data_IF_829734225552
#
_entry.id   IF_829734225552
#
_cell.length_a   1.000
_cell.length_b   1.000
_cell.length_c   1.000
_cell.angle_alpha   90.00
_cell.angle_beta   90.00
_cell.angle_gamma   90.00
#
_symmetry.space_group_name_H-M   'P 1'
#
loop_
_entity.id
_entity.type
_entity.pdbx_description
1 polymer ?
#
# COMPACT_ATOMS: atom_id res chain seq x y z
N UNK A 1 5.05 -30.73 -4.37
CA UNK A 1 5.88 -29.48 -4.80
C UNK A 1 5.23 -28.59 -3.73
N UNK A 2 5.83 -27.74 -2.53
CA UNK A 2 5.43 -26.19 -1.93
C UNK A 2 5.43 -25.40 -3.03
N UNK A 3 4.42 -24.45 -3.01
CA UNK A 3 4.41 -23.42 -4.13
C UNK A 3 5.36 -22.40 -3.38
N UNK A 4 6.42 -22.62 -4.45
CA UNK A 4 7.71 -21.00 -3.82
C UNK A 4 6.78 -19.53 -3.79
N UNK A 5 7.09 -19.00 -3.23
CA UNK A 5 6.66 -17.50 -2.53
C UNK A 5 7.11 -17.20 -4.10
N UNK A 6 6.72 -15.60 -3.98
CA UNK A 6 6.61 -14.69 -5.81
C UNK A 6 7.88 -14.01 -5.01
N UNK A 7 8.93 -13.69 -5.88
CA UNK A 7 9.81 -12.88 -5.91
C UNK A 7 9.77 -11.48 -6.15
N UNK A 8 9.87 -10.39 -5.65
CA UNK A 8 8.79 -9.39 -5.87
C UNK A 8 10.17 -7.71 -5.45
N UNK A 9 11.53 -8.03 -5.03
CA UNK A 9 12.20 -6.80 -4.75
C UNK A 9 12.38 -5.89 -6.22
N UNK A 10 12.52 -4.96 -5.85
CA UNK A 10 12.86 -3.68 -6.84
C UNK A 10 11.74 -4.00 -8.31
N UNK A 11 10.64 -4.77 -8.14
CA UNK A 11 9.47 -4.55 -9.21
C UNK A 11 9.03 -3.49 -9.55
N UNK A 12 8.34 -3.10 -10.31
CA UNK A 12 7.55 -1.99 -10.39
C UNK A 12 6.33 -1.95 -10.12
N UNK A 13 5.48 -1.20 -9.17
CA UNK A 13 4.42 -1.36 -9.59
C UNK A 13 3.58 0.40 -9.25
N UNK A 14 2.21 0.11 -9.67
CA UNK A 14 1.44 1.42 -9.55
C UNK A 14 0.01 1.29 -8.61
N UNK A 15 -0.24 1.61 -7.61
CA UNK A 15 -1.64 1.46 -7.00
C UNK A 15 -2.75 2.63 -6.91
N UNK A 16 -4.23 2.28 -7.04
CA UNK A 16 -4.70 3.69 -7.15
C UNK A 16 -5.74 3.19 -6.52
N UNK A 17 -6.31 4.02 -5.42
CA UNK A 17 -7.24 3.38 -4.56
C UNK A 17 -8.45 4.57 -4.53
N UNK A 18 -9.64 4.02 -4.93
CA UNK A 18 -10.78 4.93 -5.40
C UNK A 18 -11.99 4.70 -4.36
N UNK A 19 -12.33 5.71 -3.75
CA UNK A 19 -13.29 5.45 -2.65
C UNK A 19 -15.14 6.09 -3.31
N UNK A 20 -15.86 5.31 -2.79
CA UNK A 20 -17.29 5.53 -3.67
C UNK A 20 -18.04 5.45 -2.62
N UNK A 21 -19.27 6.50 -2.13
CA UNK A 21 -20.41 6.40 -1.00
C UNK A 21 -21.38 4.90 -1.87
N UNK A 22 -21.82 4.51 -0.80
CA UNK A 22 -22.60 3.32 -1.38
C UNK A 22 -23.97 3.48 0.00
N UNK A 23 -24.49 4.53 -0.72
CA UNK A 23 -25.76 4.96 0.36
C UNK A 23 -24.99 6.25 1.31
N UNK A 24 -25.97 6.18 2.09
CA UNK A 24 -25.62 7.86 3.35
C UNK A 24 -24.48 7.22 4.63
N UNK A 25 -24.45 5.75 4.19
CA UNK A 25 -23.05 5.84 5.86
C UNK A 25 -22.10 4.66 4.88
N UNK A 26 -22.13 4.37 3.80
CA UNK A 26 -21.39 3.61 3.67
C UNK A 26 -20.38 4.22 2.96
N UNK A 27 -18.86 3.30 2.56
CA UNK A 27 -17.79 3.70 1.79
C UNK A 27 -17.26 2.43 1.10
N UNK A 28 -17.03 2.36 -0.01
CA UNK A 28 -16.35 1.17 -0.38
C UNK A 28 -14.87 2.02 -0.76
N UNK A 29 -13.95 1.12 -0.47
CA UNK A 29 -12.83 2.10 -1.41
C UNK A 29 -12.28 0.77 -2.05
N UNK A 30 -12.36 0.41 -3.65
CA UNK A 30 -11.71 -0.44 -4.37
C UNK A 30 -10.25 0.12 -4.34
N UNK A 31 -9.10 -0.96 -4.10
CA UNK A 31 -7.97 -0.83 -4.56
C UNK A 31 -7.62 -1.08 -6.37
N UNK A 32 -7.03 -0.90 -6.93
CA UNK A 32 -6.19 -1.51 -8.47
C UNK A 32 -4.51 -1.36 -8.15
N UNK A 33 -3.88 -2.35 -8.64
CA UNK A 33 -2.62 -2.27 -9.00
C UNK A 33 -2.00 -2.93 -10.39
N UNK A 34 -1.00 -2.39 -10.73
CA UNK A 34 -0.76 -3.13 -12.00
C UNK A 34 0.30 -4.20 -11.61
N UNK A 35 0.48 -4.26 -10.28
CA UNK A 35 1.15 -5.61 -9.72
C UNK A 35 0.82 -7.25 -10.76
N UNK A 36 1.60 -8.30 -11.25
CA UNK A 36 1.41 -9.36 -11.80
C UNK A 36 0.88 -8.72 -13.10
N UNK A 37 0.97 -7.99 -13.89
CA UNK A 37 -0.02 -7.45 -15.08
C UNK A 37 1.50 -6.43 -16.12
N UNK A 38 1.68 -6.03 -15.82
CA UNK A 38 2.84 -5.05 -16.16
C UNK A 38 3.44 -4.35 -14.91
N UNK A 39 5.31 -3.99 -15.99
CA UNK A 39 6.07 -3.30 -14.49
C UNK A 39 5.59 -1.27 -14.78
N UNK A 40 4.90 -1.03 -14.37
CA UNK A 40 3.81 0.32 -14.17
C UNK A 40 4.91 1.48 -15.17
N UNK A 41 4.73 1.52 -16.07
CA UNK A 41 5.81 2.39 -16.97
C UNK A 41 5.41 3.77 -16.80
N UNK A 42 6.73 4.77 -16.57
CA UNK A 42 6.10 5.79 -16.22
C UNK A 42 5.86 6.84 -16.65
N UNK A 43 5.78 6.71 -18.49
CA UNK A 43 5.02 7.46 -18.90
C UNK A 43 3.65 7.25 -19.53
N UNK A 44 3.11 6.32 -19.03
CA UNK A 44 1.47 6.15 -18.77
C UNK A 44 1.33 5.96 -17.53
N UNK A 45 1.82 5.97 -16.71
CA UNK A 45 1.69 6.45 -15.24
C UNK A 45 1.47 7.78 -15.06
N UNK A 46 2.25 8.82 -15.49
CA UNK A 46 2.25 10.09 -15.46
C UNK A 46 1.26 10.48 -16.07
N UNK A 47 0.11 10.26 -16.82
CA UNK A 47 -1.02 10.02 -17.92
C UNK A 47 -2.34 10.26 -16.50
N UNK A 48 -2.27 9.17 -15.74
CA UNK A 48 -2.93 9.05 -14.91
C UNK A 48 -3.37 10.26 -13.93
N UNK A 49 -4.41 10.93 -14.00
CA UNK A 49 -5.00 12.03 -12.60
C UNK A 49 -5.62 11.05 -12.02
N UNK A 50 -6.07 11.74 -10.71
CA UNK A 50 -6.96 11.53 -9.66
C UNK A 50 -8.72 11.66 -10.39
N UNK A 51 -8.62 13.47 -11.42
CA UNK A 51 -9.98 13.39 -11.44
C UNK A 51 -10.16 12.27 -13.33
N UNK A 52 -9.27 11.67 -13.73
CA UNK A 52 -9.74 11.30 -14.60
C UNK A 52 -10.18 9.25 -13.77
N UNK A 53 -9.53 9.24 -12.80
CA UNK A 53 -9.49 7.95 -11.93
C UNK A 53 -11.44 8.32 -11.46
N UNK A 54 -11.40 9.61 -11.02
CA UNK A 54 -12.50 9.50 -10.15
C UNK A 54 -14.22 9.61 -11.31
N UNK A 55 -13.58 10.38 -12.65
CA UNK A 55 -14.34 10.36 -13.71
C UNK A 55 -14.88 8.73 -14.22
N UNK A 56 -14.05 8.05 -14.42
CA UNK A 56 -13.76 6.60 -15.03
C UNK A 56 -14.91 5.85 -13.62
N UNK A 57 -14.24 5.52 -12.91
CA UNK A 57 -14.90 4.58 -11.53
C UNK A 57 -16.44 5.27 -11.14
N UNK A 58 -16.74 6.63 -11.55
CA UNK A 58 -17.66 7.28 -10.88
C UNK A 58 -17.33 7.33 -9.32
N UNK A 59 -16.44 7.61 -8.84
CA UNK A 59 -15.78 7.45 -7.34
C UNK A 59 -16.03 9.01 -6.76
N UNK A 60 -15.91 8.87 -5.72
CA UNK A 60 -16.06 10.68 -4.88
C UNK A 60 -14.50 10.91 -4.57
N UNK A 61 -13.28 10.41 -4.46
CA UNK A 61 -12.20 10.45 -4.35
C UNK A 61 -10.98 9.30 -5.26
N UNK A 62 -9.94 9.77 -5.59
CA UNK A 62 -9.08 9.18 -5.55
C UNK A 62 -7.65 9.65 -5.36
N UNK A 63 -7.20 7.93 -4.82
CA UNK A 63 -5.81 8.35 -4.61
C UNK A 63 -4.30 7.49 -5.70
N UNK A 64 -3.37 8.39 -5.94
CA UNK A 64 -2.62 7.81 -7.06
C UNK A 64 -1.44 7.80 -6.65
N UNK A 65 -0.96 6.41 -6.20
CA UNK A 65 0.42 5.87 -5.44
C UNK A 65 0.87 5.44 -6.45
N UNK A 66 2.39 5.91 -6.78
CA UNK A 66 3.12 5.43 -7.95
C UNK A 66 3.83 6.20 -8.49
N UNK A 67 4.77 5.75 -9.64
CA UNK A 67 5.20 4.29 -9.76
C UNK A 67 5.80 3.97 -8.32
N UNK A 68 5.57 2.60 -7.42
CA UNK A 68 6.47 2.62 -6.39
C UNK A 68 7.52 1.09 -6.76
N UNK A 69 8.85 1.11 -5.95
CA UNK A 69 9.09 -0.16 -6.20
C UNK A 69 8.94 -1.06 -4.68
N UNK A 70 8.66 -2.66 -4.92
CA UNK A 70 8.71 -3.69 -3.57
C UNK A 70 10.06 -3.29 -3.44
N UNK A 71 10.02 -3.08 -2.01
CA UNK A 71 11.10 -3.37 -1.09
C UNK A 71 11.58 -5.16 -0.18
N UNK A 72 10.07 -5.40 0.37
CA UNK A 72 10.13 -6.92 0.37
C UNK A 72 10.72 -7.52 -0.81
N UNK A 73 11.48 -8.95 -0.14
CA UNK A 73 11.93 -9.44 -1.01
C UNK A 73 10.83 -10.89 -1.69
N UNK A 74 10.09 -11.37 -1.47
CA UNK A 74 9.15 -12.40 -1.25
C UNK A 74 7.80 -11.93 -0.63
N UNK A 75 6.93 -12.37 -1.58
CA UNK A 75 5.13 -12.97 -0.86
C UNK A 75 5.23 -14.31 -0.95
N UNK A 76 4.44 -14.54 0.09
CA UNK A 76 4.62 -16.18 0.02
C UNK A 76 3.31 -16.36 -0.72
N UNK A 77 3.21 -17.88 -0.40
CA UNK A 77 2.17 -18.68 -1.52
C UNK A 77 0.87 -18.47 -1.41
N UNK A 78 0.32 -17.81 -0.10
CA UNK A 78 -1.55 -17.70 0.09
C UNK A 78 -1.71 -16.30 -0.96
N UNK A 79 -1.19 -15.66 -1.41
CA UNK A 79 -1.73 -15.19 -2.77
C UNK A 79 -2.35 -15.93 -3.17
N UNK A 80 -3.47 -15.65 -2.90
CA UNK A 80 -4.67 -16.07 -3.87
C UNK A 80 -4.66 -14.87 -5.08
N UNK A 81 -4.72 -16.16 -6.66
CA UNK A 81 -5.06 -15.19 -7.96
C UNK A 81 -6.18 -14.48 -7.74
N UNK A 82 -5.67 -13.54 -8.31
CA UNK A 82 -7.50 -12.34 -8.78
C UNK A 82 -8.20 -12.62 -10.06
N UNK A 83 -9.29 -12.98 -9.82
CA UNK A 83 -10.09 -13.64 -10.92
C UNK A 83 -10.85 -11.87 -11.27
N UNK A 84 -10.46 -10.88 -10.64
CA UNK A 84 -11.16 -9.65 -11.90
C UNK A 84 -10.01 -9.30 -12.83
N UNK A 85 -11.14 -8.78 -14.01
CA UNK A 85 -10.86 -8.91 -15.15
C UNK A 85 -9.95 -7.54 -14.93
N UNK A 86 -8.47 -7.31 -15.81
CA UNK A 86 -8.17 -5.59 -15.66
C UNK A 86 -8.67 -4.82 -16.41
N UNK A 87 -8.82 -3.27 -16.10
CA UNK A 87 -9.33 -2.58 -16.21
C UNK A 87 -8.08 -1.62 -16.62
N UNK A 88 -7.98 -1.18 -17.75
CA UNK A 88 -7.24 0.24 -18.49
C UNK A 88 -7.18 1.57 -17.74
N UNK A 89 -6.66 2.35 -16.97
CA UNK A 89 -6.46 3.62 -16.70
C UNK A 89 -5.58 4.38 -17.77
N UNK A 90 -6.26 5.17 -18.85
CA UNK A 90 -5.42 5.33 -19.39
C UNK A 90 -4.50 4.44 -20.56
N UNK A 91 -5.09 3.52 -20.76
CA UNK A 91 -4.45 2.08 -21.49
C UNK A 91 -3.23 1.68 -20.63
N UNK A 92 -3.17 2.28 -19.24
CA UNK A 92 -2.16 1.31 -18.38
C UNK A 92 -3.24 0.78 -17.34
N UNK A 93 -3.01 -1.04 -18.20
CA UNK A 93 -3.60 -2.18 -17.64
C UNK A 93 -3.85 -2.39 -16.09
N UNK A 94 -4.65 -2.39 -15.64
CA UNK A 94 -4.53 -2.93 -13.67
C UNK A 94 -5.32 -3.86 -13.08
N UNK A 95 -5.72 -3.96 -11.84
CA UNK A 95 -6.60 -5.12 -11.52
C UNK A 95 -6.68 -4.55 -10.40
N UNK A 96 -8.33 -4.72 -10.01
CA UNK A 96 -8.72 -4.65 -8.45
C UNK A 96 -7.96 -5.64 -7.49
N UNK A 97 -7.27 -5.26 -6.72
CA UNK A 97 -6.80 -6.05 -5.75
C UNK A 97 -7.41 -6.60 -5.02
N UNK A 98 -8.35 -5.39 -3.96
CA UNK A 98 -9.42 -5.51 -2.65
C UNK A 98 -10.46 -3.97 -2.65
N UNK A 99 -11.50 -4.68 -2.26
CA UNK A 99 -12.78 -3.42 -2.08
C UNK A 99 -12.43 -3.59 -0.72
N UNK A 100 -12.24 -2.35 0.04
CA UNK A 100 -12.51 -2.16 1.55
C UNK A 100 -13.66 -1.78 2.04
N UNK A 101 -14.44 -2.43 2.86
CA UNK A 101 -15.75 -1.76 3.15
C UNK A 101 -16.01 -1.25 4.59
N UNK A 102 -15.99 0.10 4.44
CA UNK A 102 -15.86 0.64 5.86
C UNK A 102 -17.25 1.76 5.87
N UNK A 103 -17.44 1.89 7.09
CA UNK A 103 -18.59 3.10 7.41
C UNK A 103 -18.55 4.04 7.12
N UNK A 104 -19.25 4.92 6.88
CA UNK A 104 -19.27 6.68 7.21
C UNK A 104 -17.76 6.83 8.24
N UNK A 105 -18.33 6.24 9.87
CA UNK A 105 -17.57 7.05 10.93
C UNK A 105 -16.18 6.38 10.36
N UNK A 106 -16.08 5.22 10.20
CA UNK A 106 -14.81 4.59 9.97
C UNK A 106 -13.75 5.22 8.96
N UNK A 107 -14.48 5.68 8.02
CA UNK A 107 -13.94 6.54 6.36
C UNK A 107 -13.39 7.84 7.26
N UNK A 108 -14.03 8.76 8.30
CA UNK A 108 -13.83 9.39 8.86
C UNK A 108 -12.62 9.33 10.03
N UNK A 109 -12.68 8.49 11.07
CA UNK A 109 -11.61 8.62 12.05
C UNK A 109 -10.49 7.51 11.42
N UNK A 110 -10.52 7.01 10.17
CA UNK A 110 -9.35 6.41 9.68
C UNK A 110 -8.67 7.25 8.93
N UNK A 111 -8.71 8.39 8.84
CA UNK A 111 -8.46 10.01 8.28
C UNK A 111 -6.81 10.62 9.32
N UNK A 112 -5.78 10.61 8.24
CA UNK A 112 -4.51 10.77 9.02
C UNK A 112 -3.38 10.15 8.65
N UNK A 113 -2.32 10.66 8.93
CA UNK A 113 -1.14 9.86 9.33
C UNK A 113 -0.62 9.04 9.98
N UNK A 114 -0.02 8.28 10.27
CA UNK A 114 0.52 7.22 11.56
C UNK A 114 -1.02 6.53 12.40
N UNK A 115 -1.91 6.30 11.40
CA UNK A 115 -2.88 5.35 12.62
C UNK A 115 -2.74 4.20 12.27
N UNK A 116 -3.17 3.34 12.95
CA UNK A 116 -2.79 2.04 12.45
C UNK A 116 -4.78 1.37 11.78
N UNK A 117 -4.13 0.77 10.93
CA UNK A 117 -5.35 0.07 10.16
C UNK A 117 -5.82 -0.89 9.30
N UNK A 118 -6.17 -1.70 9.33
CA UNK A 118 -6.54 -3.16 8.71
C UNK A 118 -6.38 -2.67 6.89
N UNK A 119 -5.41 -3.23 6.66
CA UNK A 119 -4.94 -3.17 5.16
C UNK A 119 -4.75 -4.39 4.32
N UNK A 120 -5.68 -4.23 3.23
CA UNK A 120 -5.83 -5.50 2.22
C UNK A 120 -3.93 -5.77 2.13
N UNK A 121 -3.88 -7.46 1.91
CA UNK A 121 -3.38 -8.24 1.80
C UNK A 121 -1.86 -8.08 0.54
N UNK A 122 -2.14 -6.95 -0.20
CA UNK A 122 -1.73 -6.27 -1.14
C UNK A 122 -1.13 -4.96 -1.05
N UNK A 123 -1.43 -4.57 -0.19
CA UNK A 123 -1.04 -2.82 -0.05
C UNK A 123 -0.22 -2.28 0.57
N UNK A 124 1.02 -2.65 0.09
CA UNK A 124 2.84 -1.85 0.38
C UNK A 124 3.03 -0.98 -0.09
N UNK A 125 3.09 0.61 0.05
CA UNK A 125 3.58 1.27 -0.63
C UNK A 125 5.20 1.60 -0.40
N UNK A 126 5.63 2.07 -0.94
CA UNK A 126 6.88 2.54 -1.17
C UNK A 126 7.87 3.08 -1.89
N UNK A 127 8.09 4.35 -1.42
CA UNK A 127 9.18 5.81 -2.19
C UNK A 127 10.46 4.88 -2.43
N UNK A 128 10.62 4.63 -3.59
CA UNK A 128 12.19 4.62 -3.56
C UNK A 128 13.15 5.58 -3.93
N UNK A 129 14.10 6.24 -3.10
CA UNK A 129 14.71 7.70 -3.46
C UNK A 129 16.03 6.85 -3.66
N UNK A 130 16.20 6.95 -5.27
CA UNK A 130 17.40 6.02 -5.59
C UNK A 130 19.19 6.63 -5.16
N UNK A 131 19.11 7.38 -4.51
CA UNK A 131 20.05 8.30 -3.92
C UNK A 131 20.05 7.77 -2.32
N UNK A 132 18.80 7.18 -1.42
CA UNK A 132 18.92 6.93 -0.20
C UNK A 132 19.84 5.60 0.08
N UNK A 133 20.70 5.79 0.70
CA UNK A 133 21.40 4.82 1.60
C UNK A 133 21.62 5.06 2.89
N UNK A 134 22.30 4.04 3.43
CA UNK A 134 22.48 4.34 4.88
C UNK A 134 23.66 5.27 5.64
N UNK A 135 24.18 5.69 5.01
CA UNK A 135 25.12 6.93 5.07
C UNK A 135 24.45 8.00 4.79
N UNK A 136 23.66 8.46 3.70
CA UNK A 136 23.26 9.48 4.57
C UNK A 136 21.35 9.84 4.45
N UNK A 137 20.94 8.47 4.47
CA UNK A 137 19.43 8.40 5.05
C UNK A 137 19.14 9.38 5.91
N UNK A 138 19.70 9.60 6.71
CA UNK A 138 19.23 11.13 8.00
C UNK A 138 19.44 12.69 6.96
N UNK A 139 20.18 12.61 6.22
CA UNK A 139 20.53 14.34 5.51
C UNK A 139 19.48 13.86 4.57
N UNK A 140 18.72 12.87 3.68
CA UNK A 140 18.05 13.20 2.64
C UNK A 140 16.60 12.86 3.60
N UNK A 141 16.43 12.67 5.08
CA UNK A 141 15.10 12.30 5.47
C UNK A 141 14.97 13.51 6.64
N UNK A 142 16.42 14.47 6.24
CA UNK A 142 16.44 15.96 7.00
C UNK A 142 16.08 17.37 6.39
N UNK A 143 15.75 16.89 5.22
CA UNK A 143 15.50 18.10 3.96
C UNK A 143 13.82 18.22 3.85
N UNK A 144 13.54 18.50 2.22
CA UNK A 144 12.43 18.68 2.52
C UNK A 144 11.41 17.13 1.93
N UNK A 145 12.12 15.92 1.81
CA UNK A 145 11.51 14.93 2.26
C UNK A 145 11.65 14.29 3.36
N UNK A 146 12.08 15.30 5.21
CA UNK A 146 11.71 14.96 6.23
C UNK A 146 10.32 14.29 6.27
N UNK A 147 10.68 13.38 7.50
CA UNK A 147 9.20 12.93 7.95
C UNK A 147 8.75 14.05 8.71
N UNK A 148 7.47 14.78 8.19
CA UNK A 148 7.13 16.22 8.38
C UNK A 148 6.62 16.33 10.06
N UNK A 149 6.02 15.27 10.84
CA UNK A 149 6.01 15.46 12.10
C UNK A 149 5.95 13.73 12.23
N UNK A 150 6.98 12.95 13.01
CA UNK A 150 7.07 11.83 13.63
C UNK A 150 6.66 11.82 15.41
N UNK A 151 5.28 11.32 15.06
CA UNK A 151 4.54 10.96 16.84
C UNK A 151 5.51 10.91 17.94
N UNK A 152 4.87 11.76 18.98
CA UNK A 152 5.87 11.95 20.07
C UNK A 152 5.89 10.98 20.85
N UNK A 153 7.56 10.67 20.78
CA UNK A 153 7.93 8.67 21.39
C UNK A 153 8.19 8.12 20.35
N UNK A 154 8.10 8.26 18.92
CA UNK A 154 8.68 7.11 17.88
C UNK A 154 10.09 7.43 17.80
N UNK A 155 10.73 6.75 17.07
CA UNK A 155 12.01 6.62 17.05
C UNK A 155 12.17 5.65 15.63
N UNK A 156 13.05 6.36 14.79
CA UNK A 156 13.52 4.96 13.18
C UNK A 156 14.48 4.51 13.27
N UNK A 157 15.31 3.47 13.23
CA UNK A 157 16.52 3.24 13.51
C UNK A 157 16.70 2.36 12.00
N UNK A 158 17.33 1.99 11.13
CA UNK A 158 17.88 1.38 10.37
C UNK A 158 19.15 0.09 10.14
N UNK A 159 18.91 -1.03 10.38
CA UNK A 159 19.29 -2.45 10.73
C UNK A 159 19.81 -3.37 9.27
N UNK A 160 20.56 -3.80 9.21
CA UNK A 160 21.26 -5.07 8.43
C UNK A 160 20.49 -6.24 8.80
N UNK A 161 19.39 -7.13 8.51
CA UNK A 161 18.90 -8.28 8.82
C UNK A 161 19.86 -9.24 8.71
N UNK A 162 19.56 -9.49 9.89
CA UNK A 162 20.75 -10.92 10.24
C UNK A 162 19.87 -12.75 9.67
N UNK A 163 18.69 -12.01 9.57
CA UNK A 163 17.96 -13.11 9.50
C UNK A 163 16.54 -12.64 8.72
N UNK A 164 16.02 -13.74 8.06
CA UNK A 164 14.45 -12.99 7.43
C UNK A 164 13.41 -12.83 8.39
N UNK A 165 12.77 -11.79 8.33
CA UNK A 165 11.74 -11.25 9.00
C UNK A 165 10.24 -11.43 7.76
N UNK A 166 9.61 -12.73 8.43
CA UNK A 166 8.58 -13.51 8.07
C UNK A 166 7.55 -12.10 8.49
N UNK A 167 6.81 -11.26 8.07
CA UNK A 167 5.12 -10.97 8.31
C UNK A 167 4.20 -12.14 7.78
N UNK A 168 3.31 -12.23 8.36
CA UNK A 168 1.93 -13.40 8.62
C UNK A 168 1.08 -12.35 9.06
N UNK A 169 0.15 -12.53 7.90
CA UNK A 169 -0.88 -12.16 7.92
C UNK A 169 -2.14 -13.28 8.52
N UNK A 170 -2.79 -13.41 9.14
CA UNK A 170 -3.38 -14.33 10.03
C UNK A 170 -4.50 -14.54 9.45
N UNK A 171 -4.64 -15.86 9.15
CA UNK A 171 -6.16 -16.39 8.36
C UNK A 171 -7.26 -15.94 8.89
N UNK A 172 -7.79 -15.78 10.05
CA UNK A 172 -8.61 -15.45 10.75
C UNK A 172 -9.04 -13.95 10.76
N UNK A 173 -7.87 -13.35 10.61
CA UNK A 173 -8.13 -11.67 10.79
C UNK A 173 -8.53 -11.25 9.39
N UNK A 174 -7.68 -11.94 8.71
CA UNK A 174 -8.03 -11.44 6.93
C UNK A 174 -7.52 -10.13 6.18
N UNK A 175 -6.29 -9.76 7.20
CA UNK A 175 -5.81 -8.39 6.82
C UNK A 175 -4.80 -8.19 8.04
N UNK A 176 -3.61 -7.73 7.18
CA UNK A 176 -2.73 -6.55 8.21
C UNK A 176 -2.61 -5.77 8.79
N UNK A 177 -1.73 -5.32 9.80
CA UNK A 177 -2.61 -3.89 10.33
C UNK A 177 -1.33 -3.12 10.04
N UNK A 178 -1.33 -2.11 9.27
CA UNK A 178 -0.39 -1.02 8.49
C UNK A 178 -0.92 0.54 9.07
N UNK A 179 0.26 1.23 8.72
CA UNK A 179 0.19 2.28 9.23
C UNK A 179 0.64 3.03 8.21
N UNK A 180 0.59 4.65 7.60
CA UNK A 180 0.95 5.87 7.01
C UNK A 180 1.42 6.49 6.98
N UNK A 181 2.65 6.73 6.39
CA UNK A 181 2.99 8.13 6.81
C UNK A 181 2.25 9.26 5.79
N UNK A 182 2.55 10.47 5.71
CA UNK A 182 2.39 11.49 4.89
C UNK A 182 2.76 11.46 3.34
N UNK A 183 3.80 10.77 3.04
CA UNK A 183 4.68 10.07 1.58
C UNK A 183 4.08 9.29 0.72
N UNK A 184 3.21 8.89 1.59
CA UNK A 184 1.61 7.52 1.19
C UNK A 184 2.50 6.44 1.53
N UNK A 185 3.80 5.76 2.13
CA UNK A 185 4.44 4.48 2.13
C UNK A 185 3.18 3.58 3.37
N UNK A 186 3.26 2.64 3.12
CA UNK A 186 3.05 1.76 3.65
C UNK A 186 3.88 0.52 5.19
N UNK A 187 3.79 1.28 6.22
CA UNK A 187 4.53 0.38 7.19
C UNK A 187 3.38 -0.48 8.00
N UNK A 188 4.08 -1.54 7.78
CA UNK A 188 3.19 -3.14 8.45
C UNK A 188 4.25 -3.41 9.80
N UNK A 189 3.02 -3.82 10.29
CA UNK A 189 3.49 -3.95 12.05
C UNK A 189 4.15 -5.53 11.97
N UNK A 190 5.02 -5.76 12.47
CA UNK A 190 5.93 -7.05 12.74
C UNK A 190 5.90 -7.28 13.84
N UNK A 191 4.94 -8.62 14.32
CA UNK A 191 4.72 -9.01 15.44
C UNK A 191 3.54 -9.65 16.03
N UNK A 192 2.96 -10.10 16.87
CA UNK A 192 1.84 -10.20 17.44
C UNK A 192 0.31 -9.41 16.88
N UNK A 193 -0.03 -10.03 15.67
CA UNK A 193 -1.23 -9.07 15.11
C UNK A 193 -2.27 -9.20 16.14
N UNK A 194 -2.40 -10.60 16.48
CA UNK A 194 -4.13 -10.37 17.19
C UNK A 194 -4.01 -9.83 18.87
N UNK A 195 -2.88 -9.87 19.66
CA UNK A 195 -2.52 -9.29 20.74
C UNK A 195 -2.53 -7.65 20.12
N UNK A 196 -2.05 -7.25 19.58
CA UNK A 196 -2.03 -6.11 19.24
C UNK A 196 -3.70 -5.32 19.02
N UNK A 197 -4.77 -6.28 17.95
CA UNK A 197 -5.75 -6.10 18.11
C UNK A 197 -6.70 -6.20 19.09
N UNK A 198 -6.40 -6.77 19.83
CA UNK A 198 -7.08 -7.18 21.17
C UNK A 198 -8.22 -8.61 20.93
N UNK A 199 -7.37 -9.42 19.96
CA UNK A 199 -8.35 -10.96 19.46
C UNK A 199 -7.40 -11.39 20.44
#
# INVERSE_FOLDING_TARGET
>A
MTAKGLRVKGQRYGEIRAARANGFAKVSVSVFSTFGLNECPHHQWATITEATVIKQLGSRNAVINGPRLWMVDYFGPSMIPETETPVAFNGLEMRSIATINLSLMQAMTLRGNYTARPMPRMSISQKHLPLLNVDNVQEILGGANAFKEIPKGWKFETRLLQNDVVVKTDASVGHFLGLQDEFDNTYVLVGDVASFAGL
#
